data_IF_593731789371
#
_entry.id   IF_593731789371
#
_cell.length_a   1.000
_cell.length_b   1.000
_cell.length_c   1.000
_cell.angle_alpha   90.00
_cell.angle_beta   90.00
_cell.angle_gamma   90.00
#
_symmetry.space_group_name_H-M   'P 1'
#
loop_
_entity.id
_entity.type
_entity.pdbx_description
1 polymer ?
#
# COMPACT_ATOMS: atom_id res chain seq x y z
N UNK A 1 23.02 -23.50 -8.80
CA UNK A 1 21.90 -23.63 -7.69
C UNK A 1 21.47 -21.83 -6.83
N UNK A 2 22.50 -21.02 -7.07
CA UNK A 2 22.71 -20.13 -6.25
C UNK A 2 22.23 -18.30 -6.75
N UNK A 3 22.39 -18.69 -8.76
CA UNK A 3 22.02 -17.28 -9.25
C UNK A 3 20.31 -16.72 -9.77
N UNK A 4 19.34 -17.67 -9.46
CA UNK A 4 18.12 -17.65 -8.92
C UNK A 4 17.49 -16.80 -7.90
N UNK A 5 17.87 -17.08 -6.87
CA UNK A 5 17.43 -16.32 -5.85
C UNK A 5 17.94 -15.08 -5.67
N UNK A 6 18.72 -14.33 -6.36
CA UNK A 6 19.45 -12.73 -6.56
C UNK A 6 18.72 -12.19 -7.28
N UNK A 7 18.00 -12.74 -8.57
CA UNK A 7 17.48 -12.33 -9.33
C UNK A 7 16.08 -11.42 -8.89
N UNK A 8 15.25 -12.01 -7.64
CA UNK A 8 14.48 -12.18 -7.46
C UNK A 8 14.28 -11.07 -6.04
N UNK A 9 15.43 -10.33 -5.64
CA UNK A 9 15.46 -9.98 -4.40
C UNK A 9 15.88 -8.58 -4.89
N UNK A 10 15.62 -7.80 -6.31
CA UNK A 10 16.03 -6.69 -6.33
C UNK A 10 15.10 -6.09 -5.71
N UNK A 11 15.10 -4.89 -4.91
CA UNK A 11 14.59 -4.10 -4.12
C UNK A 11 12.95 -3.46 -5.33
N UNK A 12 11.57 -3.21 -5.24
CA UNK A 12 10.91 -2.91 -5.94
C UNK A 12 10.93 -1.43 -6.46
N UNK A 13 11.98 -0.96 -5.93
CA UNK A 13 12.80 0.80 -6.36
C UNK A 13 13.81 0.54 -7.62
N UNK A 14 13.68 -0.61 -7.78
CA UNK A 14 14.73 -0.87 -9.70
C UNK A 14 14.36 0.07 -10.53
N UNK A 15 12.89 0.03 -10.17
CA UNK A 15 11.95 0.94 -11.37
C UNK A 15 11.62 2.21 -10.87
N UNK A 16 11.37 2.32 -9.76
CA UNK A 16 11.08 3.91 -9.20
C UNK A 16 12.18 4.59 -9.09
N UNK A 17 12.34 5.78 -9.66
CA UNK A 17 13.26 6.91 -9.70
C UNK A 17 12.60 7.41 -8.70
N UNK A 18 12.95 7.34 -7.58
CA UNK A 18 12.57 8.29 -6.19
C UNK A 18 13.19 9.59 -6.32
N UNK A 19 12.51 10.84 -6.04
CA UNK A 19 12.99 12.15 -6.77
C UNK A 19 14.70 12.15 -5.86
N UNK A 20 15.47 12.40 -6.49
CA UNK A 20 16.49 13.35 -6.12
C UNK A 20 15.99 14.47 -6.01
N UNK A 21 17.24 15.20 -5.24
CA UNK A 21 17.02 16.78 -5.18
C UNK A 21 16.86 17.98 -5.88
N UNK A 22 16.33 17.50 -7.08
CA UNK A 22 16.04 18.14 -8.23
C UNK A 22 14.91 17.63 -9.11
N UNK A 23 13.59 17.94 -8.63
CA UNK A 23 11.94 17.56 -8.51
C UNK A 23 11.66 17.58 -9.88
N UNK A 24 12.45 17.38 -11.10
CA UNK A 24 12.51 17.95 -12.27
C UNK A 24 10.74 17.39 -12.98
N UNK A 25 10.54 15.93 -12.64
CA UNK A 25 8.96 15.52 -12.95
C UNK A 25 7.90 15.71 -12.46
N UNK A 26 7.81 16.62 -10.91
CA UNK A 26 6.75 17.38 -10.02
C UNK A 26 6.52 15.56 -9.58
N UNK A 27 7.11 14.79 -9.23
CA UNK A 27 6.49 13.69 -8.40
C UNK A 27 5.38 14.21 -7.25
N UNK A 28 5.88 15.09 -6.24
CA UNK A 28 5.14 15.72 -5.24
C UNK A 28 4.15 15.81 -5.64
N UNK A 29 3.71 16.84 -6.53
CA UNK A 29 2.78 17.24 -7.24
C UNK A 29 1.76 16.01 -7.78
N UNK A 30 2.16 14.82 -8.17
CA UNK A 30 1.67 13.41 -8.64
C UNK A 30 1.08 12.80 -7.10
N UNK A 31 1.57 12.71 -6.44
CA UNK A 31 1.61 12.33 -5.43
C UNK A 31 0.56 12.86 -4.15
N UNK A 32 0.20 14.48 -4.71
CA UNK A 32 -0.47 15.20 -3.97
C UNK A 32 -2.14 15.31 -5.17
N UNK A 33 -1.76 15.02 -6.17
CA UNK A 33 -3.46 15.06 -7.11
C UNK A 33 -3.77 13.53 -7.41
N UNK A 34 -2.96 12.50 -6.52
CA UNK A 34 -3.89 10.98 -5.87
C UNK A 34 -4.89 11.53 -4.75
N UNK A 35 -4.03 12.31 -3.78
CA UNK A 35 -4.80 12.19 -2.39
C UNK A 35 -6.59 12.72 -2.68
N UNK A 36 -5.88 14.38 -3.37
CA UNK A 36 -6.77 15.62 -3.80
C UNK A 36 -8.10 14.61 -4.89
N UNK A 37 -7.80 13.95 -5.10
CA UNK A 37 -8.53 13.36 -6.63
C UNK A 37 -9.95 13.07 -5.87
N UNK A 38 -10.09 12.17 -4.85
CA UNK A 38 -11.09 11.64 -4.14
C UNK A 38 -11.45 12.42 -3.78
N UNK A 39 -11.19 13.67 -3.44
CA UNK A 39 -11.87 15.31 -2.86
C UNK A 39 -12.68 16.00 -4.09
N UNK A 40 -12.09 15.94 -5.33
CA UNK A 40 -12.99 16.24 -6.31
C UNK A 40 -13.78 15.62 -6.88
N UNK A 41 -13.47 13.89 -7.39
CA UNK A 41 -14.47 13.40 -7.32
C UNK A 41 -16.11 14.08 -6.63
N UNK A 42 -15.69 13.54 -5.40
CA UNK A 42 -17.09 13.85 -4.82
C UNK A 42 -17.49 15.43 -4.88
N UNK A 43 -16.45 16.40 -4.90
CA UNK A 43 -17.12 17.72 -5.23
C UNK A 43 -17.88 18.05 -6.40
N UNK A 44 -17.43 17.02 -7.53
CA UNK A 44 -18.22 17.05 -9.25
C UNK A 44 -19.26 16.36 -8.77
N UNK A 45 -19.37 14.99 -8.44
CA UNK A 45 -20.81 13.97 -8.85
C UNK A 45 -21.48 13.69 -7.13
N UNK A 46 -21.00 14.45 -6.15
CA UNK A 46 -21.47 13.80 -5.01
C UNK A 46 -20.75 12.55 -4.23
N UNK A 47 -20.01 11.53 -5.19
CA UNK A 47 -19.53 9.91 -4.65
C UNK A 47 -18.88 9.62 -5.39
N UNK A 48 -17.88 8.95 -5.40
CA UNK A 48 -16.96 7.86 -5.64
C UNK A 48 -17.48 6.38 -6.02
N UNK A 49 -17.45 5.99 -7.11
CA UNK A 49 -18.43 4.84 -7.27
C UNK A 49 -17.27 3.61 -8.51
N UNK A 50 -17.10 4.08 -9.69
CA UNK A 50 -16.72 3.45 -10.89
C UNK A 50 -14.87 3.29 -10.15
N UNK A 51 -14.28 3.89 -10.03
CA UNK A 51 -12.90 3.59 -10.18
C UNK A 51 -13.06 1.80 -8.82
N UNK A 52 -13.49 2.49 -7.63
CA UNK A 52 -13.68 1.74 -6.30
C UNK A 52 -14.14 0.36 -6.73
N UNK A 53 -15.25 0.47 -7.67
CA UNK A 53 -15.88 -0.66 -8.20
C UNK A 53 -14.86 -1.57 -9.23
N UNK A 54 -14.05 -1.20 -9.94
CA UNK A 54 -12.92 -1.87 -10.58
C UNK A 54 -12.02 -2.23 -9.61
N UNK A 55 -11.32 -1.71 -9.18
CA UNK A 55 -10.85 -2.20 -8.15
C UNK A 55 -11.23 -3.39 -7.58
N UNK A 56 -12.39 -3.52 -6.45
CA UNK A 56 -12.71 -4.46 -6.06
C UNK A 56 -13.09 -5.42 -6.82
N UNK A 57 -13.36 -5.47 -8.10
CA UNK A 57 -13.45 -6.06 -9.16
C UNK A 57 -12.42 -6.86 -9.46
N UNK A 58 -11.35 -6.24 -9.39
CA UNK A 58 -9.65 -6.79 -9.91
C UNK A 58 -9.50 -7.34 -8.54
N UNK A 59 -9.81 -6.98 -7.35
CA UNK A 59 -9.06 -8.07 -6.21
C UNK A 59 -9.81 -9.58 -6.50
N UNK A 60 -11.66 -9.24 -6.78
CA UNK A 60 -12.43 -10.45 -6.49
C UNK A 60 -12.02 -11.26 -7.40
N UNK A 61 -11.17 -10.67 -8.89
CA UNK A 61 -10.96 -12.17 -9.76
C UNK A 61 -9.58 -12.39 -9.38
N UNK A 62 -8.82 -11.85 -9.02
CA UNK A 62 -7.26 -12.11 -8.69
C UNK A 62 -7.44 -13.56 -7.49
N UNK A 63 -8.34 -13.46 -6.34
CA UNK A 63 -8.96 -14.33 -5.37
C UNK A 63 -9.58 -15.46 -6.20
N UNK A 64 -10.44 -15.28 -6.98
CA UNK A 64 -11.57 -16.02 -7.17
C UNK A 64 -11.12 -16.88 -8.22
N UNK A 65 -9.95 -16.11 -9.55
CA UNK A 65 -9.03 -17.47 -10.76
C UNK A 65 -7.73 -17.94 -10.11
N UNK A 66 -7.71 -17.45 -8.55
CA UNK A 66 -6.25 -18.23 -8.31
C UNK A 66 -4.67 -17.38 -8.20
N UNK A 67 -4.59 -16.29 -9.06
CA UNK A 67 -3.56 -16.01 -9.99
C UNK A 67 -2.45 -15.30 -9.39
N UNK A 68 -2.30 -15.54 -7.76
CA UNK A 68 -1.04 -14.89 -7.10
C UNK A 68 -0.71 -13.88 -7.38
N UNK A 69 -1.48 -12.41 -7.52
CA UNK A 69 -0.97 -10.93 -8.14
C UNK A 69 -0.68 -10.50 -6.83
N UNK A 70 0.11 -9.52 -7.15
CA UNK A 70 0.64 -8.69 -5.84
C UNK A 70 -0.20 -7.64 -6.20
N UNK A 71 -1.10 -7.64 -4.70
CA UNK A 71 -2.34 -6.23 -4.68
C UNK A 71 -1.37 -4.96 -3.37
N UNK A 72 -1.92 -3.88 -3.54
CA UNK A 72 -1.91 -3.21 -2.17
C UNK A 72 -3.21 -3.07 -1.33
N UNK A 73 -3.13 -4.16 -0.40
CA UNK A 73 -4.63 -4.12 0.20
C UNK A 73 -4.14 -4.46 1.72
N UNK A 74 -5.02 -3.53 2.62
CA UNK A 74 -4.36 -3.40 4.21
C UNK A 74 -4.44 -5.03 5.16
N UNK A 75 -3.07 -4.82 5.86
CA UNK A 75 -2.95 -6.17 6.29
C UNK A 75 -2.46 -5.74 7.83
N UNK A 76 -2.47 -6.86 8.71
CA UNK A 76 -2.15 -6.46 9.85
C UNK A 76 -0.78 -6.20 9.74
N UNK A 77 0.28 -4.87 10.28
CA UNK A 77 1.33 -4.57 10.36
C UNK A 77 2.16 -5.08 11.46
N UNK A 78 1.90 -5.99 12.34
CA UNK A 78 2.50 -5.78 13.64
C UNK A 78 3.87 -6.55 13.12
N UNK A 79 5.26 -6.06 13.84
CA UNK A 79 6.41 -6.41 14.30
C UNK A 79 7.47 -5.42 12.62
N UNK A 80 6.57 -5.22 11.64
CA UNK A 80 7.28 -4.47 10.47
C UNK A 80 8.12 -2.62 11.02
N UNK A 81 8.77 -3.07 10.65
CA UNK A 81 9.79 -1.73 10.99
C UNK A 81 9.73 -1.08 12.19
N UNK A 82 10.09 -2.23 13.24
CA UNK A 82 9.47 -1.41 14.39
C UNK A 82 8.44 -0.81 14.98
N UNK A 83 7.19 -1.27 14.17
CA UNK A 83 5.71 -0.89 14.72
C UNK A 83 5.25 -2.43 15.87
N UNK A 84 5.22 -2.20 16.80
CA UNK A 84 5.04 -2.83 17.87
C UNK A 84 3.19 -3.36 18.07
N UNK A 85 2.53 -2.19 17.54
CA UNK A 85 1.13 -1.82 17.78
C UNK A 85 0.16 -2.54 16.45
N UNK A 86 -0.88 -3.39 16.81
CA UNK A 86 -1.73 -4.01 15.94
C UNK A 86 -2.74 -3.14 14.98
N UNK A 87 -1.78 -2.57 14.09
CA UNK A 87 -2.50 -1.60 13.05
C UNK A 87 -3.07 -2.21 11.91
N UNK A 88 -3.83 -1.87 11.23
CA UNK A 88 -3.40 -2.35 9.73
C UNK A 88 -3.37 -1.07 8.55
N UNK A 89 -2.44 -1.07 8.02
CA UNK A 89 -1.91 -0.53 6.79
C UNK A 89 -1.89 -1.46 5.54
N UNK A 90 -1.94 -0.22 4.59
CA UNK A 90 -1.60 -0.90 3.21
C UNK A 90 -0.54 -1.33 2.79
N UNK A 91 -0.12 -2.45 2.41
CA UNK A 91 1.34 -3.06 1.97
C UNK A 91 0.83 -3.95 0.70
N UNK A 92 2.02 -3.79 -0.09
CA UNK A 92 1.93 -4.96 -1.41
C UNK A 92 2.07 -6.14 -0.79
N UNK A 93 0.82 -7.09 -1.29
CA UNK A 93 0.55 -8.13 -0.70
C UNK A 93 0.31 -9.06 -1.90
N UNK A 94 0.56 -10.78 -1.61
CA UNK A 94 0.35 -11.74 -2.60
C UNK A 94 -0.82 -11.85 -2.38
N UNK A 95 -2.00 -11.98 -3.38
CA UNK A 95 -3.43 -12.51 -3.04
C UNK A 95 -3.26 -14.06 -3.49
N UNK A 96 -4.25 -14.79 -3.23
CA UNK A 96 -4.66 -16.09 -3.75
C UNK A 96 -5.96 -16.46 -3.89
N UNK A 97 -6.77 -17.51 -3.86
CA UNK A 97 -7.80 -18.29 -3.49
C UNK A 97 -8.14 -18.43 -1.83
N UNK A 98 -6.71 -18.33 -1.27
CA UNK A 98 -6.59 -18.83 0.20
C UNK A 98 -7.04 -17.36 0.61
N UNK A 99 -7.10 -16.38 -0.23
CA UNK A 99 -7.16 -15.18 0.88
C UNK A 99 -5.53 -14.26 0.49
N UNK A 100 -5.12 -13.65 1.81
CA UNK A 100 -3.81 -13.17 1.68
C UNK A 100 -2.51 -14.43 1.83
N UNK A 101 -1.66 -14.65 0.80
CA UNK A 101 -0.58 -15.53 1.13
C UNK A 101 0.50 -14.80 1.71
N UNK A 102 1.13 -13.92 1.42
CA UNK A 102 2.55 -13.36 1.68
C UNK A 102 2.38 -11.70 1.44
N UNK A 103 2.39 -11.14 2.75
CA UNK A 103 2.99 -9.71 2.50
C UNK A 103 4.39 -9.78 2.09
N UNK A 104 4.70 -8.66 0.97
CA UNK A 104 5.97 -7.90 0.80
C UNK A 104 6.42 -7.38 1.65
N UNK A 105 7.43 -7.06 2.06
CA UNK A 105 8.21 -6.06 3.15
C UNK A 105 9.42 -5.31 2.27
N UNK A 106 9.47 -4.10 1.36
CA UNK A 106 10.24 -3.55 0.53
C UNK A 106 11.45 -3.40 1.87
N UNK A 107 12.24 -2.91 1.07
CA UNK A 107 13.81 -1.70 1.67
C UNK A 107 13.07 -0.73 1.60
N UNK A 108 12.77 -0.22 2.66
CA UNK A 108 11.99 1.53 2.41
C UNK A 108 13.39 2.12 2.86
N UNK A 109 13.66 3.38 3.15
CA UNK A 109 14.74 4.65 3.38
C UNK A 109 13.95 4.82 4.47
N UNK A 110 14.85 6.03 5.18
CA UNK A 110 14.61 6.51 6.51
C UNK A 110 13.76 7.21 6.62
N UNK A 111 13.65 8.03 5.42
CA UNK A 111 12.43 9.22 5.50
C UNK A 111 11.13 8.75 5.31
N UNK A 112 11.02 7.13 4.17
CA UNK A 112 9.48 7.05 4.44
C UNK A 112 9.23 5.66 4.96
N UNK A 113 10.48 5.48 6.03
CA UNK A 113 9.96 4.30 7.66
C UNK A 113 8.81 5.68 8.28
N UNK A 114 10.02 6.59 8.37
CA UNK A 114 9.17 8.03 9.57
C UNK A 114 8.26 8.02 8.88
N UNK A 115 7.78 8.41 7.21
CA UNK A 115 6.25 8.56 6.84
C UNK A 115 5.16 7.68 7.57
N UNK A 116 6.07 6.37 7.34
CA UNK A 116 4.86 5.34 7.57
C UNK A 116 4.59 4.94 8.91
N UNK A 117 5.85 5.01 9.89
CA UNK A 117 5.34 5.63 11.49
C UNK A 117 4.22 5.89 12.02
N UNK A 118 4.19 7.35 11.03
CA UNK A 118 3.72 8.58 11.38
C UNK A 118 1.86 8.10 10.87
N UNK A 119 2.03 7.69 10.19
CA UNK A 119 0.77 6.98 9.56
C UNK A 119 -0.41 6.04 10.82
N UNK A 120 1.28 4.85 10.77
CA UNK A 120 0.54 3.99 11.82
C UNK A 120 -0.02 4.31 13.05
N UNK A 121 0.78 5.40 13.59
CA UNK A 121 0.64 5.87 14.82
C UNK A 121 -1.08 6.21 14.92
N UNK A 122 -0.93 7.52 13.44
CA UNK A 122 -2.44 8.71 13.28
C UNK A 122 -3.50 7.44 13.54
N UNK A 123 -3.38 6.17 12.36
CA UNK A 123 -4.39 5.15 12.97
C UNK A 123 -4.50 4.19 13.70
N UNK A 124 -3.48 3.74 14.70
CA UNK A 124 -3.56 3.46 15.33
C UNK A 124 -4.51 3.93 17.08
N UNK A 125 -4.27 5.67 16.91
CA UNK A 125 -4.93 6.53 18.11
C UNK A 125 -6.54 6.39 17.45
N UNK A 126 -6.84 5.84 16.44
CA UNK A 126 -7.98 6.24 16.29
C UNK A 126 -9.00 4.56 16.45
N UNK A 127 -8.23 4.01 16.25
CA UNK A 127 -8.56 2.53 16.24
C UNK A 127 -8.56 1.80 17.42
N UNK A 128 -7.70 2.55 18.50
CA UNK A 128 -7.49 1.99 19.83
C UNK A 128 -8.57 2.03 20.81
N UNK A 129 -9.72 3.96 19.98
CA UNK A 129 -10.83 4.29 20.75
C UNK A 129 -11.42 3.47 20.24
N UNK A 130 -11.69 2.60 19.32
CA UNK A 130 -13.22 1.95 18.90
C UNK A 130 -13.57 1.27 20.22
N UNK A 131 -14.54 1.28 20.56
CA UNK A 131 -14.70 0.26 21.65
C UNK A 131 -15.86 -0.68 20.80
N UNK A 132 -15.97 -2.24 20.96
CA UNK A 132 -16.27 -3.26 21.08
C UNK A 132 -18.00 -2.93 20.93
N UNK A 133 -18.44 -3.32 19.42
CA UNK A 133 -19.47 -2.84 19.01
C UNK A 133 -20.49 -3.73 19.55
#
# INVERSE_FOLDING_TARGET
MATVKEKLMTPLTAGIKVPNNKDSENWKEVHKQVVDSAYEVIKLKGYTNWAIGLSVANLCETILKDLYRVHSVSTLFKGMYGIESDVFLSLPSVLSAAGLTSVINPKLKDDEVAQLKKSAETLWNIQKDLQDL
#
